data_IF_501873579130
#
_entry.id   IF_501873579130
#
_cell.length_a   1.000
_cell.length_b   1.000
_cell.length_c   1.000
_cell.angle_alpha   90.00
_cell.angle_beta   90.00
_cell.angle_gamma   90.00
#
_symmetry.space_group_name_H-M   'P 1'
#
loop_
_entity.id
_entity.type
_entity.pdbx_description
1 polymer ?
#
# COMPACT_ATOMS: atom_id res chain seq x y z
N UNK A 1 -3.58 -9.33 41.51
CA UNK A 1 -2.15 -9.67 40.85
C UNK A 1 -1.67 -7.68 40.79
N UNK A 2 -1.34 -7.31 41.68
CA UNK A 2 -1.37 -5.98 41.38
C UNK A 2 0.32 -5.20 40.73
N UNK A 3 0.28 -4.57 40.15
CA UNK A 3 0.81 -4.11 39.48
C UNK A 3 1.81 -3.00 40.42
N UNK A 4 2.86 -2.70 40.50
CA UNK A 4 3.97 -2.14 41.53
C UNK A 4 3.89 -0.95 40.31
N UNK A 5 3.66 0.68 40.54
CA UNK A 5 4.20 1.64 39.52
C UNK A 5 5.72 1.87 39.77
N UNK A 6 6.72 1.43 38.93
CA UNK A 6 7.83 2.13 39.38
C UNK A 6 8.15 3.72 38.51
N UNK A 7 7.93 4.07 40.15
CA UNK A 7 7.74 5.59 39.82
C UNK A 7 9.45 6.10 39.54
N UNK A 8 10.20 6.37 38.55
CA UNK A 8 11.38 6.50 37.27
C UNK A 8 11.60 8.40 38.44
N UNK A 9 11.93 8.51 39.22
CA UNK A 9 12.37 10.03 39.25
C UNK A 9 13.10 10.04 38.15
N UNK A 10 12.40 10.98 37.10
CA UNK A 10 13.66 11.70 36.02
C UNK A 10 14.19 13.02 36.86
N UNK A 11 15.32 12.36 37.37
CA UNK A 11 15.93 14.00 37.03
C UNK A 11 16.11 14.68 36.34
N UNK A 12 15.41 15.63 36.37
CA UNK A 12 15.51 17.14 35.48
C UNK A 12 16.31 17.90 36.18
N UNK A 13 17.76 17.70 34.90
CA UNK A 13 19.02 18.52 35.03
C UNK A 13 18.69 19.50 34.66
N UNK A 14 17.98 20.68 35.55
CA UNK A 14 18.18 21.83 35.85
C UNK A 14 19.21 22.57 35.72
N UNK A 15 19.91 22.50 34.68
CA UNK A 15 21.41 22.90 35.09
C UNK A 15 21.47 24.28 34.58
N UNK A 16 21.87 24.48 35.97
CA UNK A 16 21.95 26.10 36.35
C UNK A 16 23.37 26.87 36.04
N UNK A 17 23.39 26.89 34.19
CA UNK A 17 24.30 27.41 33.39
C UNK A 17 23.59 29.09 33.17
N UNK A 18 24.00 29.82 34.00
CA UNK A 18 23.10 31.56 33.35
C UNK A 18 23.54 31.86 31.47
N UNK A 19 24.21 30.84 31.24
CA UNK A 19 24.90 31.51 29.64
C UNK A 19 24.06 30.01 28.90
N UNK A 20 23.59 28.93 29.14
CA UNK A 20 22.92 28.21 28.68
C UNK A 20 22.21 28.87 27.12
N UNK A 21 21.69 29.94 27.25
CA UNK A 21 20.84 30.53 26.03
C UNK A 21 21.82 31.39 25.55
N UNK A 22 23.07 31.13 25.65
CA UNK A 22 23.99 32.35 25.12
C UNK A 22 24.60 31.63 23.90
N UNK A 23 24.58 30.37 23.30
CA UNK A 23 25.20 29.99 22.17
C UNK A 23 24.31 29.64 21.12
N UNK A 24 23.77 30.62 20.52
CA UNK A 24 23.70 30.99 19.60
C UNK A 24 24.29 31.23 18.51
N UNK A 25 25.46 29.81 18.21
CA UNK A 25 26.12 30.55 17.27
C UNK A 25 25.67 31.48 16.27
N UNK A 26 26.69 32.80 16.14
CA UNK A 26 26.36 33.81 15.17
C UNK A 26 27.27 32.69 13.89
N UNK A 27 27.00 31.66 13.66
CA UNK A 27 27.72 30.93 12.10
C UNK A 27 27.17 32.02 11.07
N UNK A 28 28.27 33.02 10.52
CA UNK A 28 28.22 34.22 9.92
C UNK A 28 27.17 33.85 8.08
N UNK A 29 26.70 34.81 8.05
CA UNK A 29 25.65 35.35 7.04
C UNK A 29 25.59 34.49 5.88
N UNK A 30 27.10 33.83 5.50
CA UNK A 30 26.85 33.02 4.37
C UNK A 30 27.55 31.70 4.65
N UNK A 31 26.93 31.16 5.29
CA UNK A 31 27.53 29.57 5.78
C UNK A 31 26.51 28.61 4.61
N UNK A 32 27.31 27.75 4.14
CA UNK A 32 26.30 27.38 2.75
C UNK A 32 26.56 25.79 3.18
N UNK A 33 25.12 24.76 3.58
CA UNK A 33 25.40 23.44 3.95
C UNK A 33 25.40 22.36 2.52
N UNK A 34 26.37 21.50 2.95
CA UNK A 34 26.29 20.67 1.76
C UNK A 34 24.98 19.40 1.76
N UNK A 35 24.42 19.43 0.60
CA UNK A 35 23.58 18.58 0.69
C UNK A 35 24.26 16.51 0.27
N UNK A 36 23.75 15.76 2.10
CA UNK A 36 23.90 14.64 2.33
C UNK A 36 23.92 13.57 1.04
N UNK A 37 23.06 13.83 -0.25
CA UNK A 37 22.33 13.27 -0.92
C UNK A 37 23.39 13.27 -2.62
N UNK A 38 23.69 14.61 -2.79
CA UNK A 38 24.19 14.74 -4.00
C UNK A 38 25.42 15.63 -3.86
N UNK A 39 25.23 16.06 -2.60
CA UNK A 39 26.73 16.96 -2.33
C UNK A 39 26.57 18.25 -2.95
N UNK A 40 25.45 18.87 -3.31
CA UNK A 40 25.29 20.69 -3.90
C UNK A 40 24.95 21.25 -2.69
N UNK A 41 25.88 22.42 -2.81
CA UNK A 41 25.80 23.48 -1.92
C UNK A 41 24.28 24.09 -1.93
N UNK A 42 23.68 24.00 -0.58
CA UNK A 42 22.52 24.80 -0.50
C UNK A 42 22.69 26.05 0.21
N UNK A 43 21.83 27.59 0.56
CA UNK A 43 21.69 28.29 1.39
C UNK A 43 21.21 27.53 2.85
N UNK A 44 21.63 28.44 3.79
CA UNK A 44 20.69 27.96 5.05
C UNK A 44 19.38 27.68 5.36
N UNK A 45 19.00 28.45 4.82
CA UNK A 45 17.79 28.87 4.69
C UNK A 45 16.80 27.93 4.16
N UNK A 46 17.40 26.87 3.17
CA UNK A 46 16.49 26.29 2.11
C UNK A 46 16.76 24.99 3.08
N UNK A 47 15.08 24.15 3.36
CA UNK A 47 15.08 23.05 4.14
C UNK A 47 15.16 22.18 3.29
N UNK A 48 14.97 22.07 1.63
CA UNK A 48 15.46 21.52 0.45
C UNK A 48 16.25 21.26 -0.28
N UNK A 49 17.21 20.31 -0.67
CA UNK A 49 18.05 20.16 -2.13
C UNK A 49 17.82 21.07 -3.01
N UNK A 50 17.72 22.11 -3.77
CA UNK A 50 17.84 22.45 -4.92
C UNK A 50 17.57 21.67 -5.89
N UNK A 51 18.70 21.10 -6.15
CA UNK A 51 18.94 19.73 -7.17
C UNK A 51 18.59 18.76 -7.09
N UNK A 52 18.23 17.94 -5.88
CA UNK A 52 17.60 16.62 -5.57
C UNK A 52 16.73 16.56 -4.67
N UNK A 53 16.16 17.95 -3.71
CA UNK A 53 15.06 17.73 -3.19
C UNK A 53 15.07 16.95 -2.16
N UNK A 54 16.04 16.51 -1.70
CA UNK A 54 16.41 15.92 -0.21
C UNK A 54 16.36 16.96 1.04
N UNK A 55 15.28 16.42 1.87
CA UNK A 55 15.00 17.19 3.25
C UNK A 55 16.77 17.27 3.29
N UNK A 56 17.36 18.70 4.04
CA UNK A 56 18.28 19.04 4.58
C UNK A 56 18.26 19.32 6.22
N UNK A 57 17.37 19.71 6.57
CA UNK A 57 16.66 20.12 7.91
C UNK A 57 15.56 19.05 8.55
N UNK A 58 15.97 18.34 9.99
CA UNK A 58 14.72 18.07 10.57
C UNK A 58 13.53 18.51 10.39
N UNK A 59 13.51 20.11 10.09
CA UNK A 59 12.38 20.74 10.45
C UNK A 59 11.41 20.47 9.27
N UNK A 60 11.99 20.12 8.22
CA UNK A 60 11.23 19.63 6.89
C UNK A 60 10.50 18.87 7.35
N UNK A 61 10.18 17.74 8.50
CA UNK A 61 9.83 17.03 8.77
C UNK A 61 8.70 17.37 9.78
N UNK A 62 8.19 18.25 10.46
CA UNK A 62 7.90 18.65 11.49
C UNK A 62 6.67 19.90 11.06
N UNK A 63 6.65 20.86 9.27
CA UNK A 63 6.53 20.87 8.55
C UNK A 63 4.70 20.30 8.00
N UNK A 64 3.92 20.60 7.80
CA UNK A 64 2.76 19.66 7.38
C UNK A 64 3.20 19.36 5.67
N UNK A 65 3.09 20.91 4.81
CA UNK A 65 3.82 20.45 3.50
C UNK A 65 4.99 20.08 3.80
N UNK A 66 6.10 19.99 4.40
CA UNK A 66 7.43 19.42 4.13
C UNK A 66 7.34 18.10 4.37
N UNK A 67 6.38 17.62 5.26
CA UNK A 67 5.84 16.19 5.57
C UNK A 67 6.09 15.42 4.41
N UNK A 68 4.85 15.93 3.23
CA UNK A 68 4.54 15.52 2.00
C UNK A 68 5.40 15.40 0.96
N UNK A 69 6.48 15.91 0.67
CA UNK A 69 7.94 16.48 0.37
C UNK A 69 8.77 15.26 0.69
N UNK A 70 8.95 15.52 1.99
CA UNK A 70 10.06 14.34 2.36
C UNK A 70 9.39 12.88 2.20
N UNK A 71 8.24 12.48 2.42
CA UNK A 71 7.88 11.04 2.48
C UNK A 71 8.02 10.67 0.87
N UNK A 72 7.41 12.06 -0.37
CA UNK A 72 7.12 11.35 -1.63
C UNK A 72 8.92 11.49 -2.14
N UNK A 73 9.95 11.80 -1.70
CA UNK A 73 11.48 11.71 -2.00
C UNK A 73 11.74 9.99 -1.07
N UNK A 74 10.95 10.03 -0.25
CA UNK A 74 11.36 8.50 0.51
C UNK A 74 11.22 7.50 -0.37
N UNK A 75 9.76 7.71 -1.09
CA UNK A 75 9.08 6.37 -1.86
C UNK A 75 9.41 6.57 -3.56
N UNK A 76 10.02 7.83 -3.74
CA UNK A 76 10.70 7.96 -5.29
C UNK A 76 12.21 7.51 -5.47
N UNK A 77 13.01 7.44 -4.01
CA UNK A 77 14.21 6.55 -4.05
C UNK A 77 14.24 5.57 -3.20
N UNK A 78 12.81 4.91 -3.14
CA UNK A 78 12.94 3.57 -2.73
C UNK A 78 12.81 2.47 -4.05
N UNK A 79 11.98 3.20 -4.87
CA UNK A 79 11.70 2.58 -5.87
C UNK A 79 13.05 3.33 -6.79
N UNK A 80 13.55 3.89 -7.23
CA UNK A 80 14.68 4.28 -8.03
C UNK A 80 15.83 3.26 -7.18
N UNK A 81 16.16 2.81 -6.25
CA UNK A 81 17.08 2.00 -5.73
C UNK A 81 16.56 0.25 -5.81
N UNK A 82 15.52 -0.09 -6.02
CA UNK A 82 15.23 -1.34 -6.19
C UNK A 82 15.19 -1.65 -7.08
N UNK A 83 15.43 -0.24 -8.88
CA UNK A 83 15.08 -0.64 -10.12
C UNK A 83 16.75 -0.96 -10.71
N UNK A 84 17.42 -0.92 -9.90
CA UNK A 84 19.01 -1.50 -10.57
C UNK A 84 19.40 -2.42 -9.29
N UNK A 85 18.94 -3.28 -8.60
CA UNK A 85 19.04 -4.50 -8.48
C UNK A 85 17.15 -5.50 -8.39
N UNK A 86 17.40 -5.51 -9.51
CA UNK A 86 16.34 -6.44 -9.87
C UNK A 86 15.39 -7.03 -9.00
N UNK A 87 14.08 -5.92 -9.15
CA UNK A 87 12.94 -6.35 -8.24
C UNK A 87 11.86 -7.69 -8.40
N UNK A 88 12.48 -8.51 -8.42
CA UNK A 88 12.14 -10.13 -8.68
C UNK A 88 11.21 -10.32 -7.68
N UNK A 89 11.35 -9.62 -6.24
CA UNK A 89 11.31 -10.25 -5.51
C UNK A 89 9.88 -9.28 -5.07
N UNK A 90 9.99 -7.96 -5.61
CA UNK A 90 8.15 -7.21 -5.70
C UNK A 90 7.56 -7.56 -6.21
N UNK A 91 7.83 -7.91 -7.80
CA UNK A 91 7.26 -8.77 -8.97
C UNK A 91 6.63 -10.36 -8.21
N UNK A 92 7.16 -10.75 -7.57
CA UNK A 92 6.97 -12.18 -6.64
C UNK A 92 5.47 -11.67 -5.87
N UNK A 93 6.02 -10.94 -4.93
CA UNK A 93 5.49 -10.44 -4.18
C UNK A 93 3.80 -9.49 -4.55
N UNK A 94 3.69 -9.02 -5.82
CA UNK A 94 3.08 -8.61 -6.79
C UNK A 94 1.61 -9.79 -7.32
N UNK A 95 2.21 -10.69 -7.67
CA UNK A 95 1.79 -11.83 -8.24
C UNK A 95 1.62 -13.08 -7.33
N UNK A 96 1.85 -12.76 -6.12
CA UNK A 96 1.11 -13.74 -5.37
C UNK A 96 -0.04 -13.29 -4.40
N UNK A 97 -0.02 -11.54 -4.66
CA UNK A 97 -1.40 -11.18 -4.13
C UNK A 97 -2.49 -11.06 -5.24
N UNK A 98 -1.93 -10.60 -6.39
CA UNK A 98 -3.03 -10.39 -7.56
C UNK A 98 -2.91 -11.53 -8.64
N UNK A 99 -2.04 -12.45 -8.86
CA UNK A 99 -2.33 -13.68 -9.69
C UNK A 99 -3.38 -14.67 -8.96
N UNK A 100 -3.72 -15.69 -8.00
CA UNK A 100 -4.32 -16.34 -7.97
C UNK A 100 -5.87 -15.56 -8.71
N UNK A 101 -6.13 -14.38 -8.20
CA UNK A 101 -7.29 -13.70 -8.10
C UNK A 101 -7.64 -13.65 -9.88
N UNK A 102 -6.70 -13.04 -10.22
CA UNK A 102 -6.37 -13.06 -12.16
C UNK A 102 -6.89 -14.36 -12.35
N UNK A 103 -5.85 -15.32 -11.87
CA UNK A 103 -6.17 -16.62 -12.56
C UNK A 103 -7.63 -17.18 -12.27
N UNK A 104 -8.17 -16.96 -10.90
CA UNK A 104 -9.56 -17.94 -10.48
C UNK A 104 -10.62 -17.37 -11.28
N UNK A 105 -10.71 -16.03 -11.97
CA UNK A 105 -11.87 -14.80 -12.48
C UNK A 105 -11.67 -15.38 -13.35
N UNK A 106 -10.46 -15.26 -14.39
CA UNK A 106 -10.08 -15.11 -15.91
C UNK A 106 -10.38 -16.45 -16.16
N UNK A 107 -10.11 -17.63 -15.58
CA UNK A 107 -10.58 -18.83 -16.11
C UNK A 107 -11.48 -19.26 -15.46
N UNK A 108 -12.66 -18.77 -14.72
CA UNK A 108 -13.80 -19.23 -14.63
C UNK A 108 -14.53 -18.47 -15.34
N UNK A 109 -14.45 -17.23 -16.01
CA UNK A 109 -15.01 -16.60 -16.95
C UNK A 109 -14.96 -17.45 -18.39
N UNK A 110 -13.62 -18.15 -18.48
CA UNK A 110 -13.17 -18.52 -19.82
C UNK A 110 -14.39 -19.96 -20.00
N UNK A 111 -14.66 -20.73 -18.32
CA UNK A 111 -15.10 -21.73 -18.12
C UNK A 111 -16.81 -21.77 -18.73
N UNK A 112 -17.31 -20.37 -17.78
CA UNK A 112 -18.52 -19.91 -18.00
C UNK A 112 -18.89 -19.78 -19.41
N UNK A 113 -18.29 -19.07 -20.09
CA UNK A 113 -18.63 -19.16 -21.18
C UNK A 113 -18.43 -20.46 -21.91
N UNK A 114 -17.78 -21.13 -22.35
CA UNK A 114 -17.31 -22.36 -22.80
C UNK A 114 -18.63 -22.99 -22.18
N UNK A 115 -19.18 -23.47 -21.05
CA UNK A 115 -20.40 -24.35 -20.80
C UNK A 115 -21.53 -23.57 -21.59
N UNK A 116 -21.32 -22.68 -20.88
CA UNK A 116 -22.61 -21.72 -21.77
C UNK A 116 -22.94 -22.02 -23.81
N UNK A 117 -21.41 -21.79 -24.19
CA UNK A 117 -21.60 -22.46 -25.41
C UNK A 117 -21.66 -23.64 -25.69
N UNK A 118 -21.68 -24.66 -25.22
CA UNK A 118 -21.50 -26.04 -25.51
C UNK A 118 -22.82 -26.35 -25.15
N UNK A 119 -23.36 -25.91 -24.00
CA UNK A 119 -24.60 -25.90 -23.53
C UNK A 119 -26.08 -25.37 -24.62
N UNK A 120 -25.69 -24.43 -25.04
CA UNK A 120 -26.44 -23.63 -26.45
C UNK A 120 -26.24 -24.61 -27.87
N UNK A 121 -25.33 -24.98 -28.02
CA UNK A 121 -25.27 -26.16 -29.20
C UNK A 121 -26.14 -27.36 -28.75
N UNK A 122 -26.03 -28.15 -27.86
CA UNK A 122 -26.62 -29.49 -27.24
C UNK A 122 -28.21 -29.00 -27.58
N UNK A 123 -28.65 -27.64 -26.36
CA UNK A 123 -30.03 -27.11 -26.67
C UNK A 123 -30.42 -27.15 -28.46
N UNK A 124 -29.67 -26.68 -28.97
CA UNK A 124 -30.30 -26.13 -30.79
C UNK A 124 -30.43 -27.99 -31.41
N UNK A 125 -29.76 -28.84 -30.84
CA UNK A 125 -29.99 -30.48 -31.71
C UNK A 125 -30.80 -31.04 -31.10
N UNK A 126 -31.66 -30.56 -29.98
CA UNK A 126 -32.72 -31.63 -29.61
C UNK A 126 -33.59 -30.51 -29.56
N UNK A 127 -34.18 -29.70 -29.76
CA UNK A 127 -35.55 -28.60 -29.93
C UNK A 127 -36.03 -29.54 -30.94
N UNK A 128 -35.22 -29.86 -31.94
CA UNK A 128 -36.03 -30.28 -33.48
C UNK A 128 -36.93 -31.66 -33.03
N UNK A 129 -36.96 -32.30 -31.58
CA UNK A 129 -37.55 -33.76 -31.94
C UNK A 129 -38.70 -33.84 -30.92
N UNK A 130 -39.20 -33.01 -29.69
CA UNK A 130 -39.83 -32.74 -28.29
C UNK A 130 -40.19 -31.85 -28.24
N UNK A 131 -41.24 -31.19 -28.41
CA UNK A 131 -41.55 -29.56 -27.64
C UNK A 131 -42.99 -30.44 -26.58
N UNK A 132 -42.51 -30.47 -25.50
CA UNK A 132 -43.12 -29.92 -24.00
C UNK A 132 -42.36 -29.57 -22.63
N UNK A 133 -41.71 -30.61 -22.62
CA UNK A 133 -40.97 -30.90 -21.31
C UNK A 133 -39.98 -30.07 -20.08
N UNK A 134 -39.08 -29.37 -21.43
CA UNK A 134 -37.53 -28.97 -20.58
C UNK A 134 -37.77 -27.50 -19.53
N UNK A 135 -38.70 -26.83 -19.42
CA UNK A 135 -38.88 -25.71 -18.59
C UNK A 135 -37.95 -25.33 -17.82
N UNK A 136 -37.60 -26.92 -16.23
CA UNK A 136 -37.68 -26.54 -15.26
C UNK A 136 -36.15 -26.73 -15.25
N UNK A 137 -35.01 -26.97 -15.59
CA UNK A 137 -33.68 -27.20 -15.60
C UNK A 137 -33.05 -26.08 -16.01
N UNK A 138 -33.42 -25.10 -16.39
CA UNK A 138 -32.89 -23.82 -16.90
C UNK A 138 -32.79 -22.31 -15.47
N UNK A 139 -33.80 -22.66 -14.63
CA UNK A 139 -33.96 -22.33 -13.83
C UNK A 139 -32.85 -22.53 -12.58
N UNK A 140 -32.45 -23.80 -12.20
CA UNK A 140 -31.72 -24.15 -10.99
C UNK A 140 -30.46 -23.91 -11.46
N UNK A 141 -29.75 -23.73 -12.99
CA UNK A 141 -28.45 -23.31 -13.05
C UNK A 141 -28.33 -22.18 -13.02
N UNK A 142 -29.29 -20.97 -13.66
CA UNK A 142 -28.83 -19.93 -13.33
C UNK A 142 -29.11 -19.21 -11.67
N UNK A 143 -29.62 -20.07 -10.66
CA UNK A 143 -29.44 -20.35 -9.44
C UNK A 143 -28.16 -20.40 -8.54
N UNK A 144 -27.62 -21.00 -9.66
CA UNK A 144 -26.37 -21.95 -9.25
C UNK A 144 -25.49 -21.11 -9.18
N UNK A 145 -25.33 -20.53 -10.48
CA UNK A 145 -24.40 -19.23 -10.64
C UNK A 145 -24.85 -17.97 -10.06
N UNK A 146 -26.01 -18.01 -10.01
CA UNK A 146 -25.77 -16.46 -8.39
C UNK A 146 -25.68 -16.72 -7.40
N UNK A 147 -25.99 -17.74 -6.93
CA UNK A 147 -25.19 -18.12 -5.87
C UNK A 147 -23.85 -18.03 -5.32
N UNK A 148 -23.22 -18.67 -6.68
CA UNK A 148 -21.97 -18.94 -6.63
C UNK A 148 -20.99 -17.63 -6.74
N UNK A 149 -21.43 -16.43 -7.25
CA UNK A 149 -20.93 -15.16 -7.92
C UNK A 149 -21.07 -14.21 -6.55
N UNK A 150 -22.31 -14.68 -5.81
CA UNK A 150 -22.60 -13.92 -4.31
C UNK A 150 -21.94 -14.73 -3.64
N UNK A 151 -21.46 -15.66 -3.45
CA UNK A 151 -20.16 -16.41 -2.28
C UNK A 151 -18.51 -15.47 -2.48
N UNK A 152 -18.38 -15.63 -4.03
CA UNK A 152 -16.95 -14.84 -4.37
C UNK A 152 -17.17 -13.72 -3.95
N UNK A 153 -18.09 -13.15 -3.90
CA UNK A 153 -17.95 -11.54 -3.49
C UNK A 153 -17.38 -11.19 -2.11
N UNK A 154 -18.55 -11.81 -1.80
CA UNK A 154 -18.36 -12.31 0.08
C UNK A 154 -16.86 -12.33 0.50
N UNK A 155 -16.40 -13.56 0.00
CA UNK A 155 -14.91 -13.97 0.30
C UNK A 155 -14.01 -12.30 -0.21
N UNK A 156 -14.26 -12.21 -1.51
CA UNK A 156 -13.28 -11.07 -1.86
C UNK A 156 -13.31 -9.46 -0.69
N UNK A 157 -14.74 -9.65 -0.20
CA UNK A 157 -14.97 -8.46 0.87
C UNK A 157 -14.42 -8.85 1.91
N UNK A 158 -14.87 -10.14 2.61
CA UNK A 158 -13.65 -10.46 4.03
C UNK A 158 -12.16 -10.39 4.01
N UNK A 159 -11.86 -10.87 2.73
CA UNK A 159 -10.44 -10.75 2.51
C UNK A 159 -9.46 -9.67 2.49
N UNK A 160 -10.63 -8.38 1.96
CA UNK A 160 -10.34 -6.89 1.79
C UNK A 160 -10.39 -6.67 2.76
N UNK A 161 -11.18 -6.99 3.86
CA UNK A 161 -11.04 -6.33 4.91
C UNK A 161 -10.12 -6.83 5.97
N UNK A 162 -9.67 -7.90 6.05
CA UNK A 162 -8.45 -8.52 6.39
C UNK A 162 -7.26 -8.40 6.61
N UNK A 163 -7.22 -7.63 4.97
CA UNK A 163 -6.36 -6.75 5.22
C UNK A 163 -6.03 -5.78 5.25
N UNK A 164 -6.96 -4.85 5.00
CA UNK A 164 -7.10 -3.60 5.63
C UNK A 164 -6.88 -3.66 6.92
N UNK A 165 -7.20 -4.53 7.79
CA UNK A 165 -6.79 -4.52 8.90
C UNK A 165 -5.09 -4.62 9.42
N UNK A 166 -4.48 -5.87 8.46
CA UNK A 166 -3.55 -5.89 9.22
C UNK A 166 -2.75 -4.88 8.42
N UNK A 167 -2.57 -4.16 7.68
CA UNK A 167 -1.97 -3.05 7.66
C UNK A 167 -1.81 -1.61 8.23
N UNK A 168 -3.65 -1.18 9.12
CA UNK A 168 -3.66 -0.47 9.81
C UNK A 168 -2.88 -0.94 11.15
N UNK A 169 -2.60 -1.83 11.73
CA UNK A 169 -1.82 -2.34 12.73
C UNK A 169 -0.16 -2.09 12.83
N UNK A 170 0.18 -1.81 11.29
CA UNK A 170 1.64 -1.75 11.06
C UNK A 170 1.73 0.24 10.99
N UNK A 171 0.51 1.00 11.41
CA UNK A 171 0.91 2.33 11.02
C UNK A 171 0.93 2.77 12.44
N UNK A 172 0.93 2.13 13.60
CA UNK A 172 1.04 2.88 14.79
C UNK A 172 2.04 1.83 16.15
N UNK A 173 3.08 1.77 15.32
CA UNK A 173 4.08 1.58 15.68
C UNK A 173 5.39 2.29 15.19
#
# INVERSE_FOLDING_TARGET
>A
MSEETNNNDREYWESDDPNADVYVEEMGENAELACPGCFTQNPKENHFCEQCGKPLTGIASSDPFGQIFSEGYAYRSATERTSEKGSSIVLIGMWLIFGPSVLITGLGSIYTLYIGFFGVIEYNSQFDSHHAVYSTGIADNILLSILQATVLALLAMLLGTLLYKTTKAQTKN
#
